data_IF_355114118044
#
_entry.id   IF_355114118044
#
_cell.length_a   1.000
_cell.length_b   1.000
_cell.length_c   1.000
_cell.angle_alpha   90.00
_cell.angle_beta   90.00
_cell.angle_gamma   90.00
#
_symmetry.space_group_name_H-M   'P 1'
#
loop_
_entity.id
_entity.type
_entity.pdbx_description
1 polymer ?
#
# COMPACT_ATOMS: atom_id res chain seq x y z
N UNK A 1 -20.69 27.22 -63.09
CA UNK A 1 -21.48 25.97 -62.41
C UNK A 1 -20.04 24.81 -62.77
N UNK A 2 -19.97 24.97 -64.01
CA UNK A 2 -19.00 24.24 -64.41
C UNK A 2 -17.75 23.61 -63.48
N UNK A 3 -16.57 24.77 -62.79
CA UNK A 3 -16.15 24.52 -61.82
C UNK A 3 -16.28 23.69 -60.44
N UNK A 4 -17.74 24.23 -60.07
CA UNK A 4 -17.90 23.57 -59.08
C UNK A 4 -18.25 21.48 -58.85
N UNK A 5 -18.45 21.51 -60.37
CA UNK A 5 -18.69 19.85 -60.38
C UNK A 5 -17.26 19.30 -61.27
N UNK A 6 -16.11 19.91 -61.16
CA UNK A 6 -15.15 19.46 -61.44
C UNK A 6 -14.06 19.24 -60.20
N UNK A 7 -14.44 20.46 -59.15
CA UNK A 7 -13.91 19.84 -57.75
C UNK A 7 -14.93 18.89 -57.16
N UNK A 8 -16.01 18.77 -56.79
CA UNK A 8 -16.61 17.66 -56.68
C UNK A 8 -16.22 16.35 -57.10
N UNK A 9 -16.34 16.16 -58.43
CA UNK A 9 -15.46 14.95 -59.18
C UNK A 9 -13.74 14.88 -58.54
N UNK A 10 -13.17 15.73 -58.56
CA UNK A 10 -11.91 15.26 -57.94
C UNK A 10 -11.52 15.13 -56.29
N UNK A 11 -13.15 15.25 -55.88
CA UNK A 11 -12.70 14.75 -53.87
C UNK A 11 -13.12 13.49 -53.71
N UNK A 12 -14.63 13.17 -55.13
CA UNK A 12 -14.76 11.90 -54.48
C UNK A 12 -13.28 10.90 -55.09
N UNK A 13 -12.64 10.89 -56.20
CA UNK A 13 -11.68 10.45 -56.58
C UNK A 13 -10.61 10.74 -55.32
N UNK A 14 -10.13 10.73 -54.81
CA UNK A 14 -9.38 10.91 -53.75
C UNK A 14 -9.80 10.13 -52.48
N UNK A 15 -11.45 9.88 -52.02
CA UNK A 15 -11.90 9.05 -50.99
C UNK A 15 -11.82 7.31 -51.17
N UNK A 16 -11.80 6.89 -52.48
CA UNK A 16 -11.89 5.33 -53.09
C UNK A 16 -10.21 4.31 -53.25
N UNK A 17 -9.67 5.39 -52.73
CA UNK A 17 -7.96 5.42 -53.02
C UNK A 17 -7.13 4.14 -51.82
N UNK A 18 -7.66 4.16 -50.84
CA UNK A 18 -7.71 3.66 -49.40
C UNK A 18 -7.30 2.79 -49.16
N UNK A 19 -7.30 1.82 -49.99
CA UNK A 19 -6.97 0.24 -49.46
C UNK A 19 -4.92 -0.40 -50.11
N UNK A 20 -4.54 0.13 -48.86
CA UNK A 20 -2.90 -0.21 -48.51
C UNK A 20 -2.98 -1.34 -48.09
N UNK A 21 -2.75 -2.36 -48.36
CA UNK A 21 -2.48 -3.98 -48.16
C UNK A 21 -1.48 -3.64 -46.84
N UNK A 22 -1.81 -4.28 -45.71
CA UNK A 22 -0.83 -4.10 -44.68
C UNK A 22 -0.40 -5.85 -44.39
N UNK A 23 1.17 -6.40 -45.71
CA UNK A 23 1.66 -7.06 -44.78
C UNK A 23 2.20 -6.96 -43.21
N UNK A 24 1.45 -8.08 -43.04
CA UNK A 24 1.72 -8.62 -41.40
C UNK A 24 2.98 -8.58 -41.33
N UNK A 25 4.10 -7.85 -40.13
CA UNK A 25 5.30 -7.75 -39.71
C UNK A 25 5.50 -9.27 -39.46
N UNK A 26 6.44 -9.65 -40.14
CA UNK A 26 7.31 -11.33 -40.01
C UNK A 26 7.70 -10.95 -38.78
N UNK A 27 6.66 -11.46 -37.51
CA UNK A 27 7.04 -12.18 -36.11
C UNK A 27 8.71 -12.81 -36.01
N UNK A 28 9.85 -11.96 -35.63
CA UNK A 28 10.77 -13.45 -35.09
C UNK A 28 10.76 -13.18 -33.49
N UNK A 29 10.43 -14.60 -33.52
CA UNK A 29 10.55 -14.84 -32.09
C UNK A 29 12.19 -15.36 -31.37
N UNK A 30 12.60 -14.41 -30.96
CA UNK A 30 13.79 -14.78 -30.32
C UNK A 30 13.47 -15.32 -28.71
N UNK A 31 13.93 -16.62 -28.25
CA UNK A 31 13.84 -17.08 -27.38
C UNK A 31 14.39 -16.13 -26.02
N UNK A 32 13.55 -15.96 -24.70
CA UNK A 32 14.19 -15.33 -24.26
C UNK A 32 15.84 -15.81 -23.37
N UNK A 33 16.42 -14.66 -23.75
CA UNK A 33 17.57 -15.32 -23.02
C UNK A 33 17.79 -14.59 -21.85
N UNK A 34 17.60 -15.32 -20.37
CA UNK A 34 17.46 -15.00 -19.01
C UNK A 34 18.82 -14.69 -18.84
N UNK A 35 19.53 -13.07 -18.84
CA UNK A 35 20.87 -13.20 -18.37
C UNK A 35 20.73 -13.56 -16.63
N UNK A 36 21.13 -14.49 -16.33
CA UNK A 36 21.19 -14.90 -14.99
C UNK A 36 22.67 -14.68 -14.56
N UNK A 37 22.58 -13.66 -13.31
CA UNK A 37 24.01 -13.32 -12.54
C UNK A 37 24.75 -14.35 -12.33
N UNK A 38 25.98 -14.07 -12.86
CA UNK A 38 27.48 -15.25 -11.98
C UNK A 38 27.35 -16.10 -10.76
N UNK A 39 26.99 -16.92 -10.91
CA UNK A 39 26.30 -18.20 -9.76
C UNK A 39 25.34 -17.98 -9.18
N UNK A 40 24.23 -17.44 -10.18
CA UNK A 40 23.10 -18.03 -10.26
C UNK A 40 22.51 -19.12 -10.91
N UNK A 41 21.71 -20.14 -9.87
CA UNK A 41 21.46 -21.18 -10.31
C UNK A 41 19.91 -21.64 -9.67
N UNK A 42 19.09 -22.06 -10.73
CA UNK A 42 17.83 -22.21 -10.67
C UNK A 42 17.34 -23.16 -9.59
N UNK A 43 16.77 -22.84 -8.12
CA UNK A 43 16.73 -23.69 -7.66
C UNK A 43 15.42 -24.85 -7.94
N UNK A 44 16.00 -25.65 -8.32
CA UNK A 44 14.95 -27.05 -8.85
C UNK A 44 14.67 -27.91 -7.63
N UNK A 45 14.96 -27.80 -6.43
CA UNK A 45 14.45 -28.86 -5.64
C UNK A 45 13.71 -27.14 -4.72
N UNK A 46 12.51 -27.67 -4.58
CA UNK A 46 11.84 -26.66 -3.43
C UNK A 46 12.53 -27.16 -2.07
N UNK A 47 12.81 -25.65 -0.99
CA UNK A 47 13.39 -25.89 0.19
C UNK A 47 12.80 -27.34 0.38
N UNK A 48 13.30 -27.83 1.74
CA UNK A 48 13.09 -28.58 2.44
C UNK A 48 11.77 -28.29 3.22
N UNK A 49 10.93 -27.99 3.29
CA UNK A 49 10.10 -27.80 4.05
C UNK A 49 10.36 -28.51 5.27
N UNK A 50 11.12 -28.21 6.10
CA UNK A 50 11.35 -28.85 7.34
C UNK A 50 9.92 -29.56 8.09
N UNK A 51 10.01 -30.66 8.48
CA UNK A 51 8.56 -31.32 9.29
C UNK A 51 8.33 -30.86 10.47
N UNK A 52 8.49 -29.55 10.58
CA UNK A 52 7.72 -28.83 11.82
C UNK A 52 6.42 -28.48 11.53
N UNK A 53 5.69 -29.25 12.22
CA UNK A 53 4.18 -29.39 12.20
C UNK A 53 3.53 -27.74 12.71
N UNK A 54 3.77 -26.81 11.87
CA UNK A 54 3.48 -25.77 12.32
C UNK A 54 1.54 -25.23 12.52
N UNK A 55 1.23 -26.44 12.65
CA UNK A 55 -0.38 -26.55 12.97
C UNK A 55 -1.06 -25.85 11.21
N UNK A 56 -2.81 -25.72 12.10
CA UNK A 56 -3.09 -25.49 10.78
C UNK A 56 -2.58 -23.77 9.87
N UNK A 57 -2.58 -23.95 8.84
CA UNK A 57 -1.63 -22.74 8.45
C UNK A 57 -2.52 -21.83 7.93
N UNK A 58 -4.13 -21.87 7.51
CA UNK A 58 -5.68 -21.35 7.15
C UNK A 58 -6.20 -21.04 8.43
N UNK A 59 -5.67 -21.51 9.44
CA UNK A 59 -6.13 -20.99 10.70
C UNK A 59 -6.36 -19.34 11.41
N UNK A 60 -7.38 -19.06 10.73
CA UNK A 60 -7.81 -17.62 11.40
C UNK A 60 -7.81 -17.96 12.90
N UNK A 61 -6.60 -17.21 13.29
CA UNK A 61 -6.56 -16.73 14.90
C UNK A 61 -7.32 -16.21 15.41
N UNK A 62 -8.88 -15.75 15.72
CA UNK A 62 -9.42 -14.29 16.36
C UNK A 62 -8.48 -14.36 17.43
N UNK A 63 -8.40 -12.93 17.68
CA UNK A 63 -7.54 -12.32 18.78
C UNK A 63 -8.41 -12.95 19.94
N UNK A 64 -7.91 -13.11 21.44
CA UNK A 64 -8.25 -13.74 22.58
C UNK A 64 -8.48 -12.39 23.09
N UNK A 65 -9.22 -12.65 24.44
CA UNK A 65 -9.96 -11.06 24.90
C UNK A 65 -8.76 -10.49 25.12
N UNK A 66 -9.66 -9.03 25.12
CA UNK A 66 -8.17 -8.19 25.48
C UNK A 66 -7.99 -7.71 26.58
N UNK A 67 -7.18 -7.07 27.61
CA UNK A 67 -7.42 -6.77 28.59
C UNK A 67 -8.61 -5.62 29.06
N UNK A 68 -8.87 -4.73 30.12
CA UNK A 68 -9.57 -3.62 30.12
C UNK A 68 -8.45 -2.94 30.02
N UNK A 69 -9.24 -1.70 29.79
CA UNK A 69 -8.37 -0.41 29.67
C UNK A 69 -7.38 -0.06 30.73
N UNK A 70 -6.23 0.22 30.77
CA UNK A 70 -5.24 0.79 31.92
C UNK A 70 -4.86 -0.70 32.36
N UNK A 71 -4.98 -1.86 32.41
CA UNK A 71 -4.82 -3.42 32.78
C UNK A 71 -3.83 -3.70 32.05
N UNK A 72 -3.57 -3.39 31.08
CA UNK A 72 -2.05 -3.99 29.94
C UNK A 72 -1.70 -4.88 30.73
N UNK A 73 -0.79 -6.13 30.43
CA UNK A 73 0.21 -6.98 31.12
C UNK A 73 1.42 -6.88 31.54
N UNK A 74 1.74 -6.55 32.57
CA UNK A 74 3.06 -6.25 33.34
C UNK A 74 4.08 -6.47 32.38
N UNK A 75 5.26 -5.72 32.11
CA UNK A 75 6.83 -5.71 31.20
C UNK A 75 6.15 -5.66 29.98
N UNK A 76 4.88 -5.65 29.38
CA UNK A 76 4.58 -5.39 27.70
C UNK A 76 4.98 -3.88 27.57
N UNK A 77 5.03 -3.81 26.22
CA UNK A 77 5.17 -2.38 25.47
C UNK A 77 3.40 -1.67 25.89
N UNK A 78 2.59 -2.54 25.71
CA UNK A 78 1.70 -1.69 26.05
C UNK A 78 1.15 -1.05 27.56
N UNK A 79 1.97 -1.67 28.55
CA UNK A 79 2.01 -1.38 29.83
C UNK A 79 2.58 -0.21 30.33
N UNK A 80 4.26 0.00 29.13
CA UNK A 80 4.41 1.03 29.21
C UNK A 80 3.91 2.34 28.33
N UNK A 81 3.41 2.27 27.41
CA UNK A 81 2.68 3.05 26.33
C UNK A 81 1.43 3.44 28.13
N UNK A 82 1.08 3.06 28.53
CA UNK A 82 -0.23 2.92 29.43
C UNK A 82 0.36 3.73 30.62
N UNK A 83 1.32 3.56 30.63
CA UNK A 83 2.01 4.40 32.13
C UNK A 83 2.20 5.80 32.00
N UNK A 84 2.75 5.77 30.42
CA UNK A 84 2.86 7.09 29.85
C UNK A 84 2.15 7.83 29.48
N UNK A 85 0.67 7.19 29.77
CA UNK A 85 -0.32 8.01 29.43
C UNK A 85 -1.09 8.62 28.13
N UNK A 86 -0.01 8.25 26.89
CA UNK A 86 -0.64 8.51 25.73
C UNK A 86 -0.04 7.63 24.37
N UNK A 87 -0.91 7.23 23.63
CA UNK A 87 -0.04 6.40 22.53
C UNK A 87 0.18 7.22 21.46
N UNK A 88 1.66 7.31 20.74
CA UNK A 88 2.20 8.68 19.76
C UNK A 88 2.48 7.20 18.90
N UNK A 89 1.82 7.77 17.50
CA UNK A 89 1.49 6.90 16.29
C UNK A 89 2.28 8.00 15.41
N UNK A 90 2.66 7.07 14.20
CA UNK A 90 3.53 7.86 13.06
C UNK A 90 1.93 7.65 11.86
N UNK A 91 1.56 8.62 11.53
CA UNK A 91 0.94 8.94 10.24
C UNK A 91 0.72 9.69 8.77
N UNK A 92 0.55 9.20 7.99
CA UNK A 92 0.06 10.28 7.15
C UNK A 92 -0.57 11.17 7.29
N UNK A 93 -0.70 12.51 5.88
CA UNK A 93 -1.39 13.84 6.38
C UNK A 93 -1.70 13.82 4.95
N UNK A 94 -1.27 13.09 3.93
CA UNK A 94 -1.04 13.08 2.00
C UNK A 94 -1.99 12.75 1.64
N UNK A 95 -2.64 11.46 2.08
CA UNK A 95 -3.10 10.30 1.41
C UNK A 95 -4.37 10.59 1.89
N UNK A 96 -5.42 11.08 1.13
CA UNK A 96 -7.18 10.62 1.44
C UNK A 96 -7.48 9.29 0.83
N UNK A 97 -8.22 8.49 1.21
CA UNK A 97 -9.20 8.51 2.75
C UNK A 97 -8.58 8.26 3.86
N UNK A 98 -7.21 8.04 3.74
CA UNK A 98 -6.21 7.35 4.92
C UNK A 98 -6.13 8.30 5.85
N UNK A 99 -4.89 8.61 5.43
CA UNK A 99 -4.41 9.66 6.53
C UNK A 99 -4.28 10.91 5.84
N UNK A 100 -4.55 12.21 5.73
CA UNK A 100 -5.48 13.42 5.21
C UNK A 100 -5.46 14.40 6.25
N UNK A 101 -4.60 15.80 5.94
CA UNK A 101 -5.10 17.14 6.40
C UNK A 101 -6.62 17.68 5.90
N UNK A 102 -7.50 17.32 6.65
CA UNK A 102 -8.75 18.10 6.43
C UNK A 102 -8.59 20.03 5.78
N UNK A 103 -8.41 20.42 4.69
CA UNK A 103 -8.47 21.73 4.48
C UNK A 103 -9.38 22.65 5.13
N UNK A 104 -10.52 22.02 5.63
CA UNK A 104 -11.71 23.21 6.64
C UNK A 104 -11.61 22.72 7.77
N UNK A 105 -10.68 21.87 8.77
CA UNK A 105 -10.56 21.53 9.93
C UNK A 105 -9.35 22.24 10.23
N UNK A 106 -8.31 22.07 9.19
CA UNK A 106 -6.80 22.08 9.34
C UNK A 106 -6.15 20.61 10.80
N UNK A 107 -7.30 19.32 10.45
CA UNK A 107 -6.91 18.62 11.36
C UNK A 107 -6.52 17.34 10.36
N UNK A 108 -5.73 16.35 11.15
CA UNK A 108 -5.14 15.10 10.26
C UNK A 108 -6.56 14.35 10.79
N UNK A 109 -6.67 13.25 10.07
CA UNK A 109 -8.27 12.65 9.56
C UNK A 109 -7.93 11.69 8.51
N UNK A 110 -9.26 10.49 8.84
CA UNK A 110 -9.17 9.59 7.61
C UNK A 110 -9.12 7.83 8.64
N UNK A 111 -9.17 7.37 7.94
CA UNK A 111 -9.42 5.38 8.03
C UNK A 111 -8.21 5.37 9.38
N UNK A 112 -7.09 5.26 8.53
CA UNK A 112 -5.31 5.57 9.58
C UNK A 112 -5.77 6.21 11.31
N UNK A 113 -6.40 7.15 11.13
CA UNK A 113 -6.68 8.27 11.92
C UNK A 113 -7.43 7.29 12.98
N UNK A 114 -8.42 6.84 12.37
CA UNK A 114 -10.03 6.01 13.41
C UNK A 114 -9.42 4.70 13.82
N UNK A 115 -8.25 3.87 13.00
CA UNK A 115 -7.72 2.73 13.97
C UNK A 115 -6.57 2.80 14.78
N UNK A 116 -6.25 4.11 14.49
CA UNK A 116 -4.97 4.70 15.84
C UNK A 116 -5.84 4.76 17.11
N UNK A 117 -6.88 5.47 16.60
CA UNK A 117 -8.02 6.24 17.96
C UNK A 117 -8.74 4.95 18.45
N UNK A 118 -8.98 3.73 17.70
CA UNK A 118 -9.49 2.51 18.15
C UNK A 118 -8.71 2.18 19.10
N UNK A 119 -6.91 1.87 18.68
CA UNK A 119 -6.24 1.05 19.56
C UNK A 119 -5.54 2.30 20.50
N UNK A 120 -5.95 3.57 20.72
CA UNK A 120 -5.92 4.49 22.20
C UNK A 120 -6.98 3.99 22.61
N UNK A 121 -7.96 4.08 22.49
CA UNK A 121 -9.70 3.34 23.24
C UNK A 121 -9.29 1.91 23.82
N UNK A 122 -8.75 0.68 22.80
CA UNK A 122 -8.39 -0.31 23.65
C UNK A 122 -7.74 -0.11 24.64
N UNK A 123 -6.35 0.73 25.03
CA UNK A 123 -5.17 0.62 25.97
C UNK A 123 -6.00 1.51 27.01
N UNK A 124 -6.86 3.13 26.55
CA UNK A 124 -7.12 3.62 27.97
C UNK A 124 -7.97 3.69 27.82
N UNK A 125 -9.53 3.65 26.87
CA UNK A 125 -10.90 3.41 27.29
C UNK A 125 -11.17 5.25 26.82
N UNK A 126 -10.17 6.07 26.22
CA UNK A 126 -10.30 7.30 25.39
C UNK A 126 -9.47 7.56 24.66
N UNK A 127 -10.82 7.41 23.00
CA UNK A 127 -9.56 7.34 21.72
C UNK A 127 -9.13 8.99 21.68
N UNK A 128 -9.03 9.74 22.49
CA UNK A 128 -8.31 11.10 22.82
C UNK A 128 -6.65 11.12 23.56
N UNK A 129 -6.69 9.85 23.70
CA UNK A 129 -5.28 9.54 24.33
C UNK A 129 -4.43 9.36 23.46
N UNK A 130 -4.15 10.29 22.58
CA UNK A 130 -3.35 9.92 21.06
C UNK A 130 -2.46 11.06 20.56
N UNK A 131 -1.13 10.80 20.66
CA UNK A 131 -0.54 12.44 19.61
C UNK A 131 0.12 11.39 18.35
N UNK A 132 -0.75 12.37 17.22
CA UNK A 132 -0.49 11.96 16.40
C UNK A 132 1.13 12.43 15.43
N UNK A 133 1.77 11.93 14.69
CA UNK A 133 3.34 12.06 14.60
C UNK A 133 3.15 12.24 12.77
N UNK A 134 3.30 13.08 12.28
CA UNK A 134 3.34 12.87 10.82
C UNK A 134 4.49 12.80 10.11
N UNK A 135 4.54 11.77 9.33
CA UNK A 135 5.80 10.90 9.28
C UNK A 135 5.58 10.71 7.42
N UNK A 136 6.33 10.75 7.19
CA UNK A 136 7.15 10.40 5.24
C UNK A 136 7.30 9.28 5.18
N UNK A 137 6.74 8.55 4.03
CA UNK A 137 7.11 7.53 3.90
C UNK A 137 8.36 6.59 3.64
N UNK A 138 9.62 7.43 3.62
CA UNK A 138 11.02 6.95 3.76
C UNK A 138 11.10 7.06 4.91
N UNK A 139 10.82 7.43 6.10
CA UNK A 139 10.96 7.38 7.33
C UNK A 139 10.52 6.31 7.82
N UNK A 140 9.13 5.88 7.75
CA UNK A 140 8.02 5.43 8.79
C UNK A 140 8.92 3.95 9.69
N UNK A 141 9.56 2.82 9.00
CA UNK A 141 10.36 2.38 9.56
C UNK A 141 11.35 2.98 9.99
N UNK A 142 12.67 4.01 9.89
CA UNK A 142 12.88 4.82 11.12
C UNK A 142 12.80 4.94 12.57
N UNK A 143 12.20 5.93 12.35
CA UNK A 143 10.64 6.27 13.50
C UNK A 143 10.93 5.22 14.48
N UNK A 144 10.15 3.86 13.37
CA UNK A 144 9.72 2.68 14.57
C UNK A 144 10.92 2.28 14.87
N UNK A 145 11.90 2.02 14.48
CA UNK A 145 12.77 1.39 14.97
C UNK A 145 13.22 2.21 16.33
N UNK A 146 13.70 3.69 16.18
CA UNK A 146 14.26 4.68 17.26
C UNK A 146 13.21 4.66 18.27
N UNK A 147 12.00 4.13 18.04
CA UNK A 147 11.18 4.71 19.24
C UNK A 147 10.56 5.77 19.58
N UNK A 148 10.75 6.33 18.71
CA UNK A 148 10.17 7.99 18.14
C UNK A 148 8.55 7.74 18.06
N UNK A 149 7.94 6.89 17.42
CA UNK A 149 6.47 6.25 17.64
C UNK A 149 6.68 5.21 18.39
N UNK A 150 4.91 4.49 18.77
CA UNK A 150 4.79 3.31 19.40
C UNK A 150 4.41 2.30 18.26
N UNK A 151 3.83 3.14 17.23
CA UNK A 151 2.95 2.53 16.08
C UNK A 151 3.40 3.27 14.75
N UNK A 152 3.45 2.72 13.66
CA UNK A 152 2.60 3.36 12.46
C UNK A 152 1.80 2.66 11.98
N UNK A 153 0.63 3.98 11.78
CA UNK A 153 -0.59 3.47 11.49
C UNK A 153 -0.74 4.15 9.55
N UNK A 154 -0.21 3.76 8.88
CA UNK A 154 -0.49 4.45 7.73
C UNK A 154 -0.24 3.04 6.39
N UNK A 155 -1.01 3.51 5.43
CA UNK A 155 -0.91 2.77 4.21
C UNK A 155 0.35 2.63 3.81
N UNK A 156 0.40 1.24 2.91
CA UNK A 156 2.35 0.87 2.66
C UNK A 156 2.09 0.40 1.52
N UNK A 157 2.73 1.26 -0.15
CA UNK A 157 2.89 0.75 -1.00
C UNK A 157 4.02 0.30 -1.04
N UNK A 158 4.69 -0.55 -2.09
CA UNK A 158 5.95 -1.19 -2.73
C UNK A 158 6.08 -0.38 -4.12
#
# INVERSE_FOLDING_TARGET
MRTRVAVALLAVAFAVAGCGSSAAPVSVSVAPVQPSPSGANEATTAPDAGNEDCGDREASLRPGPLPPPGAMPSGSTMAAIAERGRLIVGVDQNTQPFGYRNPATRRVEGFDIDIAREIARAIFGDPDRIQLRVVNANQRESVLQSGEVDLVVRTYSI
#
